data_IF_825250474146
#
_entry.id   IF_825250474146
#
_cell.length_a   1.000
_cell.length_b   1.000
_cell.length_c   1.000
_cell.angle_alpha   90.00
_cell.angle_beta   90.00
_cell.angle_gamma   90.00
#
_symmetry.space_group_name_H-M   'P 1'
#
loop_
_entity.id
_entity.type
_entity.pdbx_description
1 polymer ?
#
# COMPACT_ATOMS: atom_id res chain seq x y z
N UNK A 1 -70.83 -20.89 -53.17
CA UNK A 1 -70.32 -20.21 -51.32
C UNK A 1 -69.17 -20.59 -51.59
N UNK A 2 -68.46 -20.17 -50.86
CA UNK A 2 -66.67 -20.10 -51.02
C UNK A 2 -65.82 -19.38 -51.51
N UNK A 3 -65.40 -18.10 -51.06
CA UNK A 3 -64.18 -17.48 -51.21
C UNK A 3 -63.64 -16.39 -50.40
N UNK A 4 -64.42 -16.68 -49.61
CA UNK A 4 -63.84 -15.41 -48.32
C UNK A 4 -62.93 -16.21 -47.24
N UNK A 5 -62.84 -17.43 -47.11
CA UNK A 5 -61.95 -18.21 -46.14
C UNK A 5 -60.32 -18.62 -46.58
N UNK A 6 -59.82 -18.34 -47.84
CA UNK A 6 -58.50 -18.48 -48.29
C UNK A 6 -57.42 -17.12 -48.17
N UNK A 7 -58.08 -15.94 -47.83
CA UNK A 7 -57.51 -15.42 -47.76
C UNK A 7 -57.07 -14.75 -46.53
N UNK A 8 -57.49 -15.35 -45.57
CA UNK A 8 -57.55 -15.48 -44.12
C UNK A 8 -56.62 -16.21 -43.42
N UNK A 9 -56.44 -17.36 -44.39
CA UNK A 9 -55.58 -18.28 -43.90
C UNK A 9 -53.90 -17.74 -43.98
N UNK A 10 -53.86 -17.23 -45.21
CA UNK A 10 -52.66 -16.72 -46.13
C UNK A 10 -51.97 -16.30 -44.99
N UNK A 11 -52.58 -15.62 -44.47
CA UNK A 11 -52.74 -14.06 -44.00
C UNK A 11 -51.98 -14.22 -42.52
N UNK A 12 -52.43 -14.70 -41.93
CA UNK A 12 -52.21 -16.17 -40.27
C UNK A 12 -50.94 -16.42 -40.78
N UNK A 13 -51.05 -17.11 -41.48
CA UNK A 13 -49.50 -17.94 -42.01
C UNK A 13 -48.29 -16.91 -42.16
N UNK A 14 -48.48 -15.95 -42.29
CA UNK A 14 -47.20 -14.92 -42.90
C UNK A 14 -47.31 -14.07 -41.36
N UNK A 15 -47.95 -13.95 -41.03
CA UNK A 15 -47.92 -12.95 -39.61
C UNK A 15 -47.16 -14.42 -38.92
N UNK A 16 -47.37 -15.26 -38.80
CA UNK A 16 -46.71 -16.13 -37.78
C UNK A 16 -45.36 -16.49 -38.34
N UNK A 17 -44.64 -16.67 -39.55
CA UNK A 17 -43.59 -16.82 -40.10
C UNK A 17 -42.51 -15.45 -39.66
N UNK A 18 -43.31 -13.97 -39.79
CA UNK A 18 -42.59 -13.03 -39.23
C UNK A 18 -42.77 -13.00 -37.71
N UNK A 19 -43.28 -13.57 -36.89
CA UNK A 19 -43.08 -13.74 -35.60
C UNK A 19 -42.31 -14.47 -35.08
N UNK A 20 -41.82 -15.47 -35.48
CA UNK A 20 -40.91 -16.44 -35.98
C UNK A 20 -39.87 -16.23 -36.19
N UNK A 21 -39.46 -14.91 -37.19
CA UNK A 21 -38.49 -14.48 -37.36
C UNK A 21 -37.51 -13.37 -36.55
N UNK A 22 -38.96 -12.60 -35.73
CA UNK A 22 -38.41 -11.55 -34.93
C UNK A 22 -37.79 -12.43 -34.04
N UNK A 23 -38.21 -13.71 -33.54
CA UNK A 23 -37.80 -14.23 -32.27
C UNK A 23 -36.37 -15.17 -32.51
N UNK A 24 -35.89 -15.25 -33.65
CA UNK A 24 -34.89 -15.93 -34.14
C UNK A 24 -33.67 -14.58 -34.30
N UNK A 25 -33.88 -13.69 -34.28
CA UNK A 25 -33.22 -12.30 -34.10
C UNK A 25 -32.84 -11.89 -33.09
N UNK A 26 -33.37 -11.84 -31.90
CA UNK A 26 -33.59 -11.03 -30.54
C UNK A 26 -32.19 -12.31 -29.61
N UNK A 27 -31.79 -13.42 -30.05
CA UNK A 27 -30.16 -13.58 -29.81
C UNK A 27 -29.31 -12.80 -29.25
N UNK A 28 -29.26 -11.73 -28.32
CA UNK A 28 -28.18 -11.35 -28.23
C UNK A 28 -27.47 -12.55 -26.69
N UNK A 29 -26.56 -12.82 -28.15
CA UNK A 29 -25.29 -13.76 -27.38
C UNK A 29 -24.26 -12.44 -27.09
N UNK A 30 -24.63 -11.93 -25.82
CA UNK A 30 -23.58 -11.32 -25.04
C UNK A 30 -22.37 -12.36 -25.01
N UNK A 31 -21.70 -12.11 -25.98
CA UNK A 31 -20.06 -12.61 -25.78
C UNK A 31 -19.89 -12.47 -24.11
N UNK A 32 -19.81 -13.34 -23.26
CA UNK A 32 -18.63 -13.57 -22.49
C UNK A 32 -17.52 -13.73 -22.67
N UNK A 33 -17.13 -12.51 -22.49
CA UNK A 33 -15.78 -11.39 -22.00
C UNK A 33 -15.00 -12.69 -21.41
N UNK A 34 -14.27 -13.29 -21.04
CA UNK A 34 -13.49 -14.23 -20.23
C UNK A 34 -13.81 -13.21 -18.81
N UNK A 35 -14.83 -13.56 -18.10
CA UNK A 35 -15.00 -13.02 -16.52
C UNK A 35 -13.91 -13.45 -16.12
N UNK A 36 -12.18 -13.01 -15.63
CA UNK A 36 -11.65 -13.10 -14.59
C UNK A 36 -11.67 -13.27 -13.60
N UNK A 37 -11.55 -14.08 -12.86
CA UNK A 37 -12.48 -14.24 -11.30
C UNK A 37 -12.19 -13.18 -10.49
N UNK A 38 -13.44 -12.35 -10.20
CA UNK A 38 -13.34 -11.66 -9.11
C UNK A 38 -12.82 -11.70 -8.02
N UNK A 39 -11.56 -11.31 -7.87
CA UNK A 39 -10.58 -11.45 -6.50
C UNK A 39 -11.85 -10.47 -5.19
N UNK A 40 -12.39 -11.17 -4.87
CA UNK A 40 -12.55 -10.68 -3.41
C UNK A 40 -11.65 -10.67 -1.89
N UNK A 41 -11.74 -9.33 -1.84
CA UNK A 41 -10.29 -9.77 -0.49
C UNK A 41 -11.41 -8.96 0.42
N UNK A 42 -10.94 -9.02 1.75
CA UNK A 42 -11.29 -8.37 2.83
C UNK A 42 -10.79 -7.15 3.20
N UNK A 43 -11.36 -6.02 2.52
CA UNK A 43 -10.90 -4.68 3.51
C UNK A 43 -10.36 -4.73 5.15
N UNK A 44 -9.13 -4.31 5.82
CA UNK A 44 -9.01 -3.84 7.09
C UNK A 44 -8.19 -3.33 7.15
N UNK A 45 -8.38 -2.52 8.24
CA UNK A 45 -7.70 -1.60 8.62
C UNK A 45 -6.62 -2.22 9.45
N UNK A 46 -5.67 -0.95 9.36
CA UNK A 46 -3.92 -1.21 9.20
C UNK A 46 -3.20 0.55 9.68
N UNK A 47 -2.00 0.69 10.20
CA UNK A 47 -1.09 1.22 10.79
C UNK A 47 -0.53 1.64 9.60
N UNK A 48 -0.14 2.81 8.62
CA UNK A 48 0.86 3.04 7.89
C UNK A 48 2.02 3.50 8.84
N UNK A 49 2.99 3.18 8.30
CA UNK A 49 4.44 3.74 9.08
C UNK A 49 5.30 4.14 7.68
N UNK A 50 5.79 5.56 7.38
CA UNK A 50 6.91 5.88 6.91
C UNK A 50 8.39 6.18 7.66
N UNK A 51 9.51 5.18 7.41
CA UNK A 51 10.26 5.74 8.17
C UNK A 51 11.67 5.87 7.30
N UNK A 52 12.52 6.97 8.01
CA UNK A 52 13.81 7.35 7.11
C UNK A 52 14.45 6.73 7.51
N UNK A 53 15.50 5.87 6.98
CA UNK A 53 16.38 5.08 7.58
C UNK A 53 18.03 5.45 7.27
N UNK A 54 18.59 5.33 8.10
CA UNK A 54 20.43 5.83 8.22
C UNK A 54 21.15 4.73 8.95
N UNK A 55 22.60 4.33 8.77
CA UNK A 55 23.60 3.72 9.48
C UNK A 55 24.27 5.10 9.86
N UNK A 56 24.61 4.39 11.52
CA UNK A 56 25.67 5.88 12.25
C UNK A 56 26.14 4.89 12.99
N UNK A 57 26.63 5.68 14.09
CA UNK A 57 27.73 5.19 15.32
C UNK A 57 27.03 5.69 16.60
N UNK A 58 27.69 5.28 17.38
CA UNK A 58 27.05 5.66 18.85
C UNK A 58 28.45 6.84 19.24
N UNK A 59 28.36 7.60 20.10
CA UNK A 59 29.64 8.78 20.04
C UNK A 59 29.20 9.41 20.79
N UNK A 60 30.48 9.99 22.03
CA UNK A 60 30.17 10.86 23.35
C UNK A 60 29.22 12.18 22.58
N UNK A 61 28.50 12.61 23.52
CA UNK A 61 27.35 14.21 23.04
C UNK A 61 28.59 15.26 23.00
N UNK A 62 29.92 14.78 23.43
CA UNK A 62 31.33 16.16 23.74
C UNK A 62 32.29 15.61 22.80
N UNK A 63 32.66 16.11 21.65
CA UNK A 63 33.54 15.17 21.11
C UNK A 63 34.57 15.91 21.15
N UNK A 64 34.86 16.89 21.94
CA UNK A 64 35.82 17.71 22.12
C UNK A 64 36.59 17.28 23.73
N UNK A 65 35.59 16.91 24.45
CA UNK A 65 36.09 16.37 25.65
C UNK A 65 35.13 15.27 26.31
N UNK A 66 35.52 14.07 25.67
CA UNK A 66 34.42 13.06 25.49
C UNK A 66 34.23 12.46 27.27
N UNK A 67 33.20 12.21 27.26
CA UNK A 67 32.62 11.51 28.17
C UNK A 67 31.47 10.21 27.93
N UNK A 68 31.78 9.39 28.22
CA UNK A 68 31.65 7.86 27.86
C UNK A 68 30.34 7.48 28.42
N UNK A 69 29.90 8.55 29.44
CA UNK A 69 28.47 8.25 30.43
C UNK A 69 27.66 8.88 29.64
N UNK A 70 27.90 9.62 29.10
CA UNK A 70 26.94 11.16 27.89
C UNK A 70 27.47 10.29 26.67
N UNK A 71 26.13 9.27 26.06
CA UNK A 71 26.10 8.95 24.73
C UNK A 71 25.34 9.80 24.59
N UNK A 72 25.56 9.86 22.64
CA UNK A 72 24.47 9.93 22.02
C UNK A 72 24.72 9.25 20.66
N UNK A 73 23.43 8.93 19.30
CA UNK A 73 24.03 8.77 18.49
C UNK A 73 23.75 9.61 16.98
N UNK A 74 24.92 9.18 16.33
CA UNK A 74 25.43 10.49 14.96
C UNK A 74 24.55 9.23 13.96
N UNK A 75 23.67 9.85 13.26
CA UNK A 75 22.84 8.89 11.99
C UNK A 75 23.33 9.07 10.68
N UNK A 76 23.59 8.69 9.77
CA UNK A 76 23.23 9.47 8.31
C UNK A 76 22.11 8.87 7.73
N UNK A 77 21.36 10.18 7.00
CA UNK A 77 20.13 10.08 6.98
C UNK A 77 20.30 10.64 4.97
N UNK A 78 19.69 10.09 3.82
CA UNK A 78 19.90 10.15 2.67
C UNK A 78 19.43 11.57 2.41
N UNK A 79 20.04 12.29 1.54
CA UNK A 79 18.78 13.53 0.81
C UNK A 79 17.20 13.57 0.37
N UNK A 80 17.59 11.98 -0.32
CA UNK A 80 16.08 11.84 -0.15
C UNK A 80 14.89 11.86 0.78
N UNK A 81 15.46 11.00 1.99
CA UNK A 81 14.73 11.13 3.42
C UNK A 81 14.92 12.40 4.35
N UNK A 82 15.74 12.83 4.42
CA UNK A 82 16.13 13.98 5.43
C UNK A 82 14.66 15.13 5.59
N UNK A 83 14.50 15.21 4.16
CA UNK A 83 13.30 16.41 4.02
C UNK A 83 12.03 16.25 5.06
N UNK A 84 11.68 15.02 5.21
CA UNK A 84 10.89 14.12 6.35
C UNK A 84 10.98 14.62 7.77
N UNK A 85 12.54 14.61 7.95
CA UNK A 85 12.95 14.53 9.32
C UNK A 85 12.95 15.52 10.15
N UNK A 86 12.21 15.51 11.25
CA UNK A 86 12.28 16.66 12.14
C UNK A 86 12.64 16.36 13.99
N UNK A 87 12.99 17.32 14.24
CA UNK A 87 13.25 17.27 15.95
C UNK A 87 12.40 17.02 16.60
N UNK A 88 12.50 15.96 17.51
CA UNK A 88 11.33 15.18 18.29
C UNK A 88 10.93 14.10 17.65
N UNK A 89 11.14 13.55 16.53
CA UNK A 89 11.10 12.22 15.82
C UNK A 89 11.38 11.54 16.56
N UNK A 90 10.12 10.03 16.94
CA UNK A 90 11.22 9.15 17.61
C UNK A 90 11.65 8.29 16.54
N UNK A 91 12.78 7.31 17.31
CA UNK A 91 13.65 6.82 16.66
C UNK A 91 14.17 5.24 16.90
N UNK A 92 14.20 4.51 16.13
CA UNK A 92 14.50 3.06 16.48
C UNK A 92 15.79 2.51 16.22
N UNK A 93 16.32 2.00 16.88
CA UNK A 93 17.86 1.23 16.74
C UNK A 93 18.13 0.32 17.09
N UNK A 94 18.62 -0.04 16.45
CA UNK A 94 19.48 -1.57 16.21
C UNK A 94 21.05 -1.71 16.43
N UNK A 95 21.04 -2.21 17.10
CA UNK A 95 22.98 -2.16 17.71
C UNK A 95 23.72 -3.62 16.99
N UNK A 96 24.31 -3.42 16.64
CA UNK A 96 24.83 -4.71 16.14
C UNK A 96 25.34 -5.63 16.55
N UNK A 97 25.91 -5.23 17.70
CA UNK A 97 26.08 -6.09 18.95
C UNK A 97 25.45 -6.75 19.73
N UNK A 98 24.04 -6.32 19.24
CA UNK A 98 22.97 -6.63 20.44
C UNK A 98 21.53 -6.75 18.89
N UNK A 99 21.56 -8.07 18.60
CA UNK A 99 20.81 -7.99 17.37
C UNK A 99 19.51 -8.53 18.52
N UNK A 100 19.07 -8.79 19.52
CA UNK A 100 18.09 -9.05 20.35
C UNK A 100 17.48 -8.11 21.09
N UNK A 101 18.28 -7.05 21.10
CA UNK A 101 17.87 -5.83 21.51
C UNK A 101 17.52 -4.50 20.94
N UNK A 102 15.90 -4.09 20.69
CA UNK A 102 16.14 -2.54 20.36
C UNK A 102 16.32 -1.30 21.14
N UNK A 103 16.98 -0.31 21.09
CA UNK A 103 17.33 0.78 21.62
C UNK A 103 16.36 1.75 21.14
N UNK A 104 15.78 2.90 22.04
CA UNK A 104 15.13 4.07 21.48
C UNK A 104 15.83 5.24 21.68
N UNK A 105 15.20 6.59 20.68
CA UNK A 105 15.88 7.46 21.04
C UNK A 105 14.64 8.90 20.40
N UNK A 106 15.45 10.11 20.44
CA UNK A 106 14.80 10.65 19.35
C UNK A 106 15.45 11.81 19.29
N UNK A 107 14.92 12.77 17.77
CA UNK A 107 15.50 13.33 17.06
C UNK A 107 16.37 14.62 17.64
N UNK A 108 17.65 14.71 18.61
CA UNK A 108 18.23 15.99 18.77
C UNK A 108 18.28 17.14 18.43
N UNK A 109 19.11 16.81 16.82
CA UNK A 109 19.43 17.68 16.08
C UNK A 109 19.68 17.45 14.83
N UNK A 110 19.55 18.15 13.23
CA UNK A 110 19.59 17.51 12.12
C UNK A 110 20.85 18.96 11.13
N UNK A 111 22.05 18.14 10.72
CA UNK A 111 23.05 19.17 10.50
C UNK A 111 22.18 20.23 9.28
N UNK A 112 22.57 20.87 8.97
CA UNK A 112 22.44 21.89 8.03
C UNK A 112 22.69 21.72 6.62
N UNK A 113 23.96 20.85 6.91
CA UNK A 113 25.25 20.66 5.82
C UNK A 113 25.50 19.11 5.92
N UNK A 114 25.07 18.66 4.31
CA UNK A 114 25.42 17.43 4.04
C UNK A 114 26.97 16.91 4.04
N UNK A 115 27.27 16.12 3.50
CA UNK A 115 28.67 15.32 3.00
C UNK A 115 28.23 14.29 1.81
N UNK A 116 28.67 14.63 0.94
CA UNK A 116 28.75 13.35 -0.24
C UNK A 116 29.35 12.00 0.17
N UNK A 117 28.89 11.05 0.36
CA UNK A 117 29.30 9.65 0.58
C UNK A 117 28.92 8.55 -0.35
N UNK A 118 29.72 8.40 -1.37
CA UNK A 118 29.83 7.36 -2.28
C UNK A 118 28.91 7.89 -3.29
N UNK A 119 29.32 8.94 -3.88
CA UNK A 119 28.28 9.60 -4.72
C UNK A 119 26.89 10.08 -4.31
N UNK A 120 26.11 9.51 -3.04
CA UNK A 120 25.01 9.79 -2.61
C UNK A 120 25.37 11.03 -1.29
N UNK A 121 24.59 12.29 -1.56
CA UNK A 121 24.58 13.36 -0.76
C UNK A 121 23.67 12.72 0.79
N UNK A 122 24.27 12.57 1.73
CA UNK A 122 24.23 12.23 3.16
C UNK A 122 24.37 13.30 4.47
N UNK A 123 23.23 13.45 4.94
CA UNK A 123 22.59 14.61 6.18
C UNK A 123 23.21 13.55 7.57
N UNK A 124 24.18 14.16 8.52
CA UNK A 124 24.08 14.01 9.78
C UNK A 124 22.89 14.62 10.68
N UNK A 125 22.10 13.18 11.64
CA UNK A 125 21.07 13.53 12.50
C UNK A 125 21.90 13.04 13.76
N UNK A 126 21.60 14.34 14.66
CA UNK A 126 22.17 13.13 16.17
C UNK A 126 20.75 13.46 17.07
N UNK A 127 20.68 12.28 17.45
CA UNK A 127 19.80 11.35 18.17
C UNK A 127 20.12 11.40 19.66
N UNK A 128 19.18 11.81 20.56
CA UNK A 128 19.39 11.35 22.21
C UNK A 128 19.19 10.16 22.29
N UNK A 129 20.09 9.55 23.46
CA UNK A 129 19.43 7.79 23.25
C UNK A 129 18.34 7.89 24.81
N UNK A 130 17.68 7.14 24.72
CA UNK A 130 16.46 7.17 25.92
C UNK A 130 17.25 6.29 27.13
N UNK A 131 18.13 5.30 26.59
CA UNK A 131 19.25 4.22 27.23
C UNK A 131 20.34 4.22 26.98
N UNK A 132 21.19 4.41 27.69
CA UNK A 132 22.72 4.24 27.07
C UNK A 132 23.57 2.79 27.63
N UNK A 133 22.75 2.03 28.52
CA UNK A 133 22.99 1.28 29.24
C UNK A 133 23.73 0.32 28.35
N UNK A 134 25.28 -0.92 28.71
CA UNK A 134 25.63 -1.58 27.70
C UNK A 134 26.30 -0.82 26.75
N UNK A 135 25.71 0.44 25.99
CA UNK A 135 26.55 0.84 24.66
C UNK A 135 28.20 1.28 25.11
N UNK A 136 28.66 1.28 24.08
CA UNK A 136 29.98 1.96 23.73
C UNK A 136 30.02 2.65 23.00
N UNK A 137 30.69 4.17 22.94
CA UNK A 137 31.21 4.72 21.83
C UNK A 137 32.02 4.25 20.46
N UNK A 138 31.34 3.99 19.34
CA UNK A 138 32.07 3.48 18.10
C UNK A 138 31.65 2.24 17.46
N UNK A 139 30.28 1.75 18.72
CA UNK A 139 28.82 0.76 18.34
C UNK A 139 28.70 1.50 16.88
N UNK A 140 28.47 0.42 15.71
CA UNK A 140 27.98 0.93 14.79
C UNK A 140 26.51 0.40 15.00
N UNK A 141 25.37 1.20 14.17
CA UNK A 141 23.90 0.38 14.75
C UNK A 141 23.19 1.32 12.95
N UNK A 142 21.73 0.71 13.15
CA UNK A 142 21.20 0.87 12.06
C UNK A 142 19.71 1.90 12.65
N UNK A 143 19.74 2.47 12.25
CA UNK A 143 18.35 3.60 12.75
C UNK A 143 17.56 4.00 12.07
N UNK A 144 16.26 3.99 12.58
CA UNK A 144 14.78 4.36 11.84
C UNK A 144 13.90 5.28 12.42
N UNK A 145 13.79 6.44 12.10
CA UNK A 145 13.35 7.54 12.41
C UNK A 145 11.62 7.53 11.47
N UNK A 146 10.69 7.51 12.61
CA UNK A 146 9.52 7.97 12.09
C UNK A 146 9.52 8.88 11.56
N UNK A 147 8.65 8.90 10.33
CA UNK A 147 8.98 10.31 9.84
C UNK A 147 7.08 10.80 9.86
N UNK A 148 6.04 9.20 9.58
CA UNK A 148 4.99 10.03 9.26
C UNK A 148 4.12 8.58 9.41
N UNK A 149 2.92 8.66 10.98
CA UNK A 149 2.62 7.35 11.22
C UNK A 149 0.82 8.04 11.00
N UNK A 150 0.44 7.20 9.87
CA UNK A 150 -1.30 7.13 9.85
C UNK A 150 -2.21 5.91 10.29
N UNK A 151 -2.72 5.84 11.29
CA UNK A 151 -3.94 4.77 12.19
C UNK A 151 -5.35 5.04 11.41
N UNK A 152 -5.35 3.78 11.93
CA UNK A 152 -7.09 3.01 11.43
C UNK A 152 -6.89 3.60 9.88
N UNK A 153 -6.20 3.55 8.98
CA UNK A 153 -6.13 3.74 7.59
C UNK A 153 -7.01 2.35 6.77
N UNK A 154 -8.03 2.86 6.22
CA UNK A 154 -8.65 1.08 5.07
C UNK A 154 -8.03 1.18 4.11
N UNK A 155 -7.17 -0.14 4.01
CA UNK A 155 -6.43 -0.70 2.88
C UNK A 155 -6.72 -1.99 2.35
N UNK A 156 -6.87 -1.62 1.07
CA UNK A 156 -6.74 -3.05 0.12
C UNK A 156 -5.75 -3.30 -0.57
N UNK A 157 -5.33 -4.55 -0.83
CA UNK A 157 -4.47 -5.02 -1.81
C UNK A 157 -4.44 -4.72 -3.40
N UNK A 158 -3.22 -4.17 -3.54
CA UNK A 158 -2.96 -3.20 -5.04
C UNK A 158 -3.60 -4.43 -6.08
N UNK A 159 -3.55 -5.50 -6.02
CA UNK A 159 -4.47 -6.33 -6.86
C UNK A 159 -5.93 -6.49 -7.02
N UNK A 160 -6.25 -5.49 -6.55
CA UNK A 160 -7.65 -5.28 -5.92
C UNK A 160 -8.38 -4.21 -6.72
N UNK A 161 -7.04 -3.12 -6.42
CA UNK A 161 -7.21 -2.18 -7.74
C UNK A 161 -7.19 -2.22 -9.14
N UNK A 162 -8.12 -1.81 -9.82
CA UNK A 162 -8.44 -1.75 -10.87
C UNK A 162 -8.32 -0.16 -11.59
N UNK A 163 -7.70 -0.01 -13.21
CA UNK A 163 -7.46 1.17 -13.81
C UNK A 163 -8.21 1.59 -15.14
N UNK A 164 -8.85 1.84 -15.08
CA UNK A 164 -9.45 2.38 -16.65
C UNK A 164 -8.75 2.64 -17.55
N UNK A 165 -9.30 2.68 -18.94
CA UNK A 165 -8.48 3.67 -20.07
C UNK A 165 -8.68 5.16 -19.76
N UNK A 166 -8.95 5.71 -18.52
CA UNK A 166 -8.83 6.94 -18.56
C UNK A 166 -8.04 7.74 -17.41
N UNK A 167 -7.18 6.64 -17.45
CA UNK A 167 -6.20 6.58 -15.96
C UNK A 167 -6.90 6.44 -14.57
N UNK A 168 -8.37 6.19 -14.29
CA UNK A 168 -9.10 6.43 -13.21
C UNK A 168 -9.02 5.27 -12.91
N UNK A 169 -8.30 5.15 -11.29
CA UNK A 169 -8.55 3.85 -10.43
C UNK A 169 -9.80 3.88 -9.70
N UNK A 170 -10.30 2.67 -9.78
CA UNK A 170 -11.79 1.99 -8.62
C UNK A 170 -11.56 0.64 -8.37
N UNK A 171 -12.23 0.02 -7.46
CA UNK A 171 -12.15 -1.26 -7.09
C UNK A 171 -13.75 -1.61 -6.88
N UNK A 172 -13.86 -3.38 -7.40
CA UNK A 172 -14.75 -3.77 -7.50
C UNK A 172 -15.67 -4.42 -6.23
N UNK A 173 -16.37 -3.85 -5.92
CA UNK A 173 -17.62 -4.30 -4.67
C UNK A 173 -18.14 -5.35 -4.89
N UNK A 174 -18.33 -6.73 -4.28
CA UNK A 174 -19.54 -7.37 -4.69
C UNK A 174 -20.69 -6.96 -4.34
N UNK A 175 -21.88 -7.28 -4.68
CA UNK A 175 -23.04 -6.95 -4.77
C UNK A 175 -23.53 -7.80 -3.83
N UNK A 176 -24.22 -7.53 -2.23
CA UNK A 176 -25.24 -7.88 -1.50
C UNK A 176 -26.23 -8.22 -2.12
N UNK A 177 -26.44 -9.84 -1.95
CA UNK A 177 -28.34 -10.09 -2.63
C UNK A 177 -28.95 -9.51 -0.99
N UNK A 178 -30.13 -10.08 -1.18
CA UNK A 178 -30.93 -9.62 -0.08
C UNK A 178 -30.72 -10.25 1.23
N UNK A 179 -30.21 -12.03 1.43
CA UNK A 179 -29.75 -12.26 2.44
C UNK A 179 -28.37 -12.35 2.72
N UNK A 180 -27.71 -11.59 2.48
CA UNK A 180 -26.31 -10.79 3.14
C UNK A 180 -25.14 -11.84 3.16
N UNK A 181 -25.32 -13.01 1.48
CA UNK A 181 -24.34 -13.71 1.48
C UNK A 181 -23.75 -13.42 0.04
N UNK A 182 -22.61 -13.62 0.56
CA UNK A 182 -21.08 -13.10 -0.72
C UNK A 182 -21.52 -14.38 -1.64
N UNK A 183 -22.13 -14.25 -3.17
CA UNK A 183 -21.56 -15.47 -4.04
C UNK A 183 -20.24 -15.51 -4.46
N UNK A 184 -19.95 -16.92 -3.62
CA UNK A 184 -18.57 -17.57 -4.15
C UNK A 184 -18.72 -18.04 -5.59
N UNK A 185 -18.37 -17.46 -6.76
CA UNK A 185 -18.67 -18.52 -7.41
C UNK A 185 -17.37 -19.41 -7.99
N UNK A 186 -17.60 -20.77 -7.06
CA UNK A 186 -16.67 -21.79 -7.29
C UNK A 186 -16.98 -22.25 -9.29
N UNK A 187 -16.16 -21.55 -9.79
CA UNK A 187 -16.13 -22.06 -11.35
C UNK A 187 -15.13 -24.14 -10.74
N UNK A 188 -16.28 -24.97 -11.08
CA UNK A 188 -15.81 -26.33 -11.46
C UNK A 188 -15.75 -26.51 -12.60
N UNK A 189 -14.35 -27.65 -12.65
CA UNK A 189 -13.76 -28.15 -14.15
C UNK A 189 -13.27 -27.67 -15.24
#
# INVERSE_FOLDING_TARGET
>A
MKKKIFWTIGIVLVVLVVIVIIAAFNTNTATDANQGDDVTTKVKESTIEVKANGAGTIVPKNQQYPDYDDLELSLQIDEMDIADVKKGQEVTIDVTAYPDRTFTGKVESISEKGTVESNVAVFTVMVELNDTKDLKAGMTVSGSILVSKKEHVLNIPIEAVQKNTKDEYYVLVPKKDKNNQTKKNEASY
#
